data_IF_839244377369
#
_entry.id   IF_839244377369
#
_cell.length_a   1.000
_cell.length_b   1.000
_cell.length_c   1.000
_cell.angle_alpha   90.00
_cell.angle_beta   90.00
_cell.angle_gamma   90.00
#
_symmetry.space_group_name_H-M   'P 1'
#
loop_
_entity.id
_entity.type
_entity.pdbx_description
1 polymer ?
#
# COMPACT_ATOMS: atom_id res chain seq x y z
N UNK A 1 -30.69 -4.77 6.35
CA UNK A 1 -29.58 -4.43 6.49
C UNK A 1 -28.45 -4.60 7.07
N UNK A 2 -27.15 -4.78 6.00
CA UNK A 2 -26.36 -4.97 6.53
C UNK A 2 -25.23 -3.93 6.71
N UNK A 3 -25.16 -3.47 7.79
CA UNK A 3 -23.96 -2.10 7.98
C UNK A 3 -22.53 -3.14 8.71
N UNK A 4 -22.91 -4.59 8.58
CA UNK A 4 -21.23 -5.07 9.61
C UNK A 4 -20.26 -4.67 8.79
N UNK A 5 -19.98 -4.56 7.21
CA UNK A 5 -18.76 -4.41 6.68
C UNK A 5 -18.20 -3.19 7.38
N UNK A 6 -19.13 -2.64 7.40
CA UNK A 6 -18.71 -0.50 7.58
C UNK A 6 -17.88 -0.42 8.91
N UNK A 7 -18.61 -0.98 9.88
CA UNK A 7 -17.77 -1.26 11.27
C UNK A 7 -16.36 -1.57 11.16
N UNK A 8 -16.52 -3.10 10.75
CA UNK A 8 -15.25 -3.31 10.50
C UNK A 8 -13.92 -2.28 9.85
N UNK A 9 -14.72 -1.68 9.20
CA UNK A 9 -13.42 -0.79 7.92
C UNK A 9 -13.21 0.40 8.92
N UNK A 10 -14.61 0.82 9.60
CA UNK A 10 -14.00 1.96 10.65
C UNK A 10 -12.89 1.68 11.90
N UNK A 11 -13.68 0.49 12.54
CA UNK A 11 -12.41 -0.24 13.53
C UNK A 11 -10.88 -0.56 13.09
N UNK A 12 -10.69 -0.45 11.63
CA UNK A 12 -9.32 -0.62 11.04
C UNK A 12 -8.56 0.21 10.98
N UNK A 13 -9.58 1.87 10.86
CA UNK A 13 -8.60 2.99 10.53
C UNK A 13 -8.08 3.44 11.93
N UNK A 14 -8.00 3.62 12.64
CA UNK A 14 -7.17 3.70 13.36
C UNK A 14 -5.82 2.70 13.65
N UNK A 15 -5.70 1.61 13.34
CA UNK A 15 -4.39 0.42 12.61
C UNK A 15 -3.56 0.96 11.49
N UNK A 16 -4.57 1.66 10.67
CA UNK A 16 -4.25 2.30 9.06
C UNK A 16 -3.46 3.34 9.90
N UNK A 17 -3.30 4.29 10.74
CA UNK A 17 -3.23 5.72 10.99
C UNK A 17 -1.91 5.80 11.04
N UNK A 18 -0.60 4.47 11.58
CA UNK A 18 0.81 4.26 11.30
C UNK A 18 1.30 3.60 10.13
N UNK A 19 0.43 3.77 9.44
CA UNK A 19 0.85 2.38 8.45
C UNK A 19 2.17 2.51 7.28
N UNK A 20 2.73 3.95 7.48
CA UNK A 20 3.45 4.50 6.68
C UNK A 20 5.04 4.14 7.62
N UNK A 21 6.12 3.59 6.65
CA UNK A 21 7.44 4.10 7.62
C UNK A 21 7.87 5.33 7.21
N UNK A 22 7.43 6.04 8.27
CA UNK A 22 7.14 7.42 8.48
C UNK A 22 9.19 7.58 8.88
N UNK A 23 9.90 8.06 7.83
CA UNK A 23 11.47 8.22 9.17
C UNK A 23 11.54 8.75 10.47
N UNK A 24 11.47 7.44 10.79
CA UNK A 24 11.73 7.91 12.74
C UNK A 24 12.97 8.57 12.76
N UNK A 25 12.95 9.37 13.34
CA UNK A 25 14.49 10.20 13.62
C UNK A 25 15.63 9.46 13.71
N UNK A 26 16.81 9.21 13.08
CA UNK A 26 17.61 8.57 12.91
C UNK A 26 17.44 7.54 12.16
N UNK A 27 16.57 7.21 11.18
CA UNK A 27 17.00 6.16 10.38
C UNK A 27 17.83 6.33 9.53
N UNK A 28 18.35 5.93 8.68
CA UNK A 28 19.44 6.00 7.46
C UNK A 28 18.34 6.09 6.20
N UNK A 29 18.70 7.09 5.34
CA UNK A 29 17.49 7.01 3.83
C UNK A 29 18.14 5.61 3.31
N UNK A 30 19.11 4.96 3.32
CA UNK A 30 18.79 3.61 2.69
C UNK A 30 18.22 2.67 3.46
N UNK A 31 18.28 2.43 4.85
CA UNK A 31 17.29 1.82 5.36
C UNK A 31 15.75 1.68 5.03
N UNK A 32 15.70 3.64 5.02
CA UNK A 32 14.16 3.70 5.09
C UNK A 32 13.70 2.96 3.62
N UNK A 33 14.48 3.14 2.55
CA UNK A 33 14.42 3.26 1.34
C UNK A 33 14.06 1.20 0.76
N UNK A 34 14.77 0.54 1.45
CA UNK A 34 14.63 -0.81 1.46
C UNK A 34 13.29 -1.11 2.50
N UNK A 35 13.17 -0.99 3.13
CA UNK A 35 11.80 -1.17 4.20
C UNK A 35 10.31 -0.41 3.11
N UNK A 36 10.56 0.82 2.45
CA UNK A 36 9.34 1.10 1.86
C UNK A 36 9.42 0.77 0.44
N UNK A 37 10.32 -0.07 -0.32
CA UNK A 37 10.21 -0.84 -1.40
C UNK A 37 10.13 -2.18 -1.25
N UNK A 38 10.53 -2.97 -0.04
CA UNK A 38 9.55 -4.00 0.71
C UNK A 38 7.90 -3.94 0.81
N UNK A 39 7.68 -3.04 1.20
CA UNK A 39 6.37 -2.51 1.50
C UNK A 39 5.38 -2.34 0.82
N UNK A 40 6.02 -1.65 -0.45
CA UNK A 40 5.58 -1.28 -1.97
C UNK A 40 5.07 -2.69 -2.88
N UNK A 41 6.62 -3.48 -2.87
CA UNK A 41 6.36 -5.03 -3.26
C UNK A 41 5.28 -5.92 -2.60
N UNK A 42 5.24 -5.84 -1.50
CA UNK A 42 3.93 -6.97 -0.61
C UNK A 42 3.13 -6.40 -0.82
N UNK A 43 2.81 -4.83 -0.84
CA UNK A 43 1.12 -4.07 -1.14
C UNK A 43 0.73 -4.36 -2.41
N UNK A 44 1.97 -4.44 -3.58
CA UNK A 44 1.31 -4.49 -4.87
C UNK A 44 0.82 -6.25 -5.03
N UNK A 45 1.92 -7.26 -4.18
CA UNK A 45 1.52 -8.65 -4.26
C UNK A 45 0.05 -8.86 -3.72
N UNK A 46 -0.33 -8.84 -2.70
CA UNK A 46 -1.37 -8.56 -1.69
C UNK A 46 -2.68 -8.10 -2.85
N UNK A 47 -2.41 -6.95 -3.42
CA UNK A 47 -3.43 -6.15 -4.25
C UNK A 47 -3.67 -7.41 -5.63
N UNK A 48 -2.90 -7.70 -6.15
CA UNK A 48 -3.00 -9.10 -7.11
C UNK A 48 -3.61 -10.25 -6.78
N UNK A 49 -2.84 -11.08 -5.89
CA UNK A 49 -3.73 -12.17 -4.66
C UNK A 49 -5.29 -11.30 -4.84
N UNK A 50 -5.71 -10.66 -4.28
CA UNK A 50 -7.03 -10.28 -3.90
C UNK A 50 -7.64 -10.01 -5.26
N UNK A 51 -7.17 -9.82 -6.37
CA UNK A 51 -7.86 -10.10 -7.64
C UNK A 51 -8.07 -10.87 -8.72
N UNK A 52 -6.94 -11.84 -8.23
CA UNK A 52 -6.51 -12.89 -9.19
C UNK A 52 -7.50 -13.72 -9.93
N UNK A 53 -8.95 -13.76 -9.08
CA UNK A 53 -10.41 -14.04 -9.48
C UNK A 53 -10.99 -13.24 -10.78
N UNK A 54 -10.28 -12.26 -10.88
CA UNK A 54 -10.81 -11.21 -12.11
C UNK A 54 -10.84 -11.64 -13.64
N UNK A 55 -9.87 -12.69 -13.22
CA UNK A 55 -9.58 -13.00 -15.08
C UNK A 55 -8.69 -11.58 -15.41
N UNK A 56 -7.48 -11.02 -14.90
CA UNK A 56 -6.40 -10.53 -15.23
C UNK A 56 -4.97 -10.94 -15.30
N UNK A 57 -3.94 -10.69 -16.23
CA UNK A 57 -3.09 -11.63 -16.11
C UNK A 57 -2.18 -11.03 -15.10
N UNK A 58 -1.40 -12.05 -14.19
CA UNK A 58 -1.29 -12.18 -13.26
C UNK A 58 0.08 -11.28 -12.96
N UNK A 59 1.24 -11.18 -13.95
CA UNK A 59 2.37 -11.00 -13.90
C UNK A 59 2.50 -9.79 -14.00
N UNK A 60 1.97 -9.25 -15.23
CA UNK A 60 1.85 -7.84 -16.07
C UNK A 60 0.88 -6.84 -15.06
N UNK A 61 -0.16 -7.32 -14.26
CA UNK A 61 -1.10 -6.92 -13.42
C UNK A 61 0.11 -6.42 -11.84
N UNK A 62 1.06 -7.51 -11.49
CA UNK A 62 1.71 -7.38 -10.65
C UNK A 62 3.06 -6.27 -10.52
N UNK A 63 3.60 -6.29 -12.21
CA UNK A 63 4.68 -5.13 -12.54
C UNK A 63 4.20 -3.97 -12.56
N UNK A 64 3.03 -3.62 -13.18
CA UNK A 64 2.14 -2.02 -13.55
C UNK A 64 1.86 -1.64 -11.95
N UNK A 65 1.44 -2.39 -10.79
CA UNK A 65 0.67 -1.64 -9.57
C UNK A 65 2.62 -1.91 -9.19
N UNK A 66 3.17 -2.09 -9.35
CA UNK A 66 4.30 -1.62 -8.78
C UNK A 66 5.16 -0.76 -8.89
N UNK A 67 5.27 -0.61 -10.50
CA UNK A 67 5.65 0.87 -10.91
C UNK A 67 4.51 2.10 -10.35
N UNK A 68 3.51 1.49 -10.48
CA UNK A 68 2.02 2.31 -10.22
C UNK A 68 2.27 3.14 -8.78
N UNK A 69 2.67 2.03 -8.01
CA UNK A 69 3.06 2.55 -6.17
C UNK A 69 3.43 3.11 -6.21
N UNK A 70 5.09 2.38 -6.57
CA UNK A 70 5.97 3.76 -6.65
C UNK A 70 6.41 4.98 -7.24
N UNK A 71 5.47 5.44 -8.41
CA UNK A 71 5.30 6.43 -8.72
C UNK A 71 4.45 7.52 -7.79
N UNK A 72 2.97 6.55 -7.23
CA UNK A 72 2.28 7.53 -6.27
C UNK A 72 3.32 7.55 -4.88
N UNK A 73 3.90 7.00 -4.85
CA UNK A 73 4.84 6.96 -3.43
C UNK A 73 5.85 8.26 -3.71
N UNK A 74 6.65 8.45 -4.57
CA UNK A 74 7.45 9.28 -5.01
C UNK A 74 7.43 10.36 -5.16
N UNK A 75 6.35 10.87 -6.14
CA UNK A 75 5.88 11.58 -6.51
C UNK A 75 4.20 12.55 -5.74
N UNK A 76 3.82 11.87 -5.37
CA UNK A 76 2.20 12.14 -4.11
C UNK A 76 2.49 11.92 -2.54
N UNK A 77 2.55 11.20 -2.26
CA UNK A 77 3.00 10.39 -0.83
C UNK A 77 4.14 11.34 -0.24
N UNK A 78 4.99 10.95 -0.66
CA UNK A 78 6.72 11.76 0.19
C UNK A 78 6.74 13.11 0.10
N UNK A 79 6.16 14.14 -0.63
CA UNK A 79 5.77 15.06 -0.98
C UNK A 79 4.49 15.58 0.10
N UNK A 80 3.48 14.83 0.21
CA UNK A 80 2.34 15.64 0.94
C UNK A 80 2.96 15.09 3.07
N UNK A 81 3.73 13.79 3.12
CA UNK A 81 3.64 13.83 4.53
C UNK A 81 4.51 15.07 5.15
N UNK A 82 4.79 16.10 4.31
CA UNK A 82 5.36 16.89 5.46
C UNK A 82 4.57 18.61 5.24
N UNK A 83 3.18 18.42 4.69
CA UNK A 83 2.10 19.46 4.28
C UNK A 83 0.95 18.60 5.17
N UNK A 84 0.53 17.87 5.04
CA UNK A 84 -0.62 17.19 5.68
C UNK A 84 -0.53 16.02 6.79
N UNK A 85 -1.53 15.99 7.89
CA UNK A 85 -0.86 14.98 8.74
C UNK A 85 -1.35 13.66 8.31
N UNK A 86 -0.68 12.95 9.08
CA UNK A 86 -0.86 11.29 8.65
C UNK A 86 -2.07 10.41 8.41
N UNK A 87 -3.11 11.04 9.82
CA UNK A 87 -4.16 11.06 10.19
C UNK A 87 -5.57 11.03 8.88
N UNK A 88 -4.95 12.22 8.30
CA UNK A 88 -5.17 12.64 6.79
C UNK A 88 -5.17 12.24 5.56
N UNK A 89 -3.84 11.72 5.89
CA UNK A 89 -2.88 11.15 4.24
C UNK A 89 -3.51 9.57 4.02
N UNK A 90 -3.74 9.11 5.08
CA UNK A 90 -3.61 7.60 4.99
C UNK A 90 -5.18 6.84 4.26
N UNK A 91 -5.95 7.75 4.92
CA UNK A 91 -7.46 7.98 4.35
C UNK A 91 -7.34 7.77 3.17
N UNK A 92 -6.31 8.91 2.55
CA UNK A 92 -6.39 9.59 1.04
C UNK A 92 -5.85 8.58 0.43
N UNK A 93 -4.67 8.24 1.17
CA UNK A 93 -3.70 7.05 0.24
C UNK A 93 -4.70 5.76 -0.28
N UNK A 94 -5.67 5.14 0.74
CA UNK A 94 -6.35 3.87 0.26
C UNK A 94 -7.12 4.30 -0.75
N UNK A 95 -8.06 5.32 -0.54
CA UNK A 95 -8.72 5.80 -2.00
C UNK A 95 -8.46 6.33 -3.41
N UNK A 96 -6.55 6.88 -2.93
CA UNK A 96 -6.39 7.26 -4.58
C UNK A 96 -5.88 5.91 -5.07
N UNK A 97 -5.60 5.18 -3.73
CA UNK A 97 -4.91 3.30 -3.99
C UNK A 97 -6.02 2.92 -4.71
N UNK A 98 -7.32 2.92 -4.20
CA UNK A 98 -8.44 1.68 -4.86
C UNK A 98 -9.01 2.47 -6.33
N UNK A 99 -8.72 4.17 -6.78
CA UNK A 99 -9.11 4.62 -7.87
C UNK A 99 -7.76 4.07 -8.64
N UNK A 100 -6.58 4.32 -8.38
CA UNK A 100 -5.27 3.83 -9.01
C UNK A 100 -6.00 2.31 -9.56
N UNK A 101 -6.05 1.39 -8.51
CA UNK A 101 -6.28 0.28 -9.06
C UNK A 101 -7.34 0.22 -9.94
N UNK A 102 -8.38 1.20 -9.92
CA UNK A 102 -9.83 1.05 -10.30
C UNK A 102 -9.20 1.57 -12.43
N UNK A 103 -7.76 2.18 -12.62
CA UNK A 103 -7.51 2.49 -13.95
C UNK A 103 -6.59 1.71 -14.30
N UNK A 104 -5.61 1.27 -13.85
CA UNK A 104 -4.81 0.09 -14.12
C UNK A 104 -5.50 -1.43 -14.62
N UNK A 105 -6.56 -1.79 -14.06
CA UNK A 105 -7.53 -3.03 -14.41
C UNK A 105 -8.16 -2.63 -15.56
N UNK A 106 -8.16 -1.38 -15.92
CA UNK A 106 -9.24 -0.89 -17.32
C UNK A 106 -8.23 -1.07 -18.25
N UNK A 107 -6.88 -1.21 -18.41
CA UNK A 107 -5.70 -1.29 -19.35
C UNK A 107 -5.50 -2.72 -20.39
N UNK A 108 -6.46 -2.54 -21.32
CA UNK A 108 -6.33 -4.21 -22.00
C UNK A 108 -5.14 -4.88 -21.91
N UNK A 109 -4.29 -4.37 -21.60
CA UNK A 109 -3.07 -5.93 -21.97
C UNK A 109 -2.72 -6.47 -20.41
N UNK A 110 -3.53 -5.59 -19.40
CA UNK A 110 -4.13 -6.45 -18.40
C UNK A 110 -4.99 -7.48 -18.34
N UNK A 111 -5.93 -7.49 -19.44
CA UNK A 111 -6.95 -8.43 -19.13
C UNK A 111 -6.67 -9.58 -20.02
N UNK A 112 -7.31 -10.79 -19.52
CA UNK A 112 -7.19 -11.88 -20.01
C UNK A 112 -8.48 -12.28 -20.69
N UNK A 113 -8.57 -12.78 -21.39
CA UNK A 113 -9.95 -13.89 -22.10
C UNK A 113 -11.42 -14.21 -20.92
N UNK A 114 -10.90 -13.86 -19.95
CA UNK A 114 -11.96 -14.56 -18.70
C UNK A 114 -12.04 -13.28 -17.78
N UNK A 115 -11.78 -12.26 -18.20
CA UNK A 115 -12.03 -10.78 -17.60
C UNK A 115 -13.12 -10.30 -17.31
N UNK A 116 -13.44 -10.56 -16.10
CA UNK A 116 -15.09 -10.21 -15.59
C UNK A 116 -14.99 -8.71 -14.79
N UNK A 117 -14.31 -8.13 -15.09
CA UNK A 117 -14.31 -6.68 -14.54
C UNK A 117 -13.84 -6.56 -12.97
N UNK A 118 -13.48 -5.37 -12.35
CA UNK A 118 -13.26 -5.04 -11.19
C UNK A 118 -14.15 -3.96 -10.77
N UNK A 119 -15.22 -4.40 -9.20
CA UNK A 119 -15.87 -3.43 -8.86
C UNK A 119 -15.36 -2.41 -7.89
N UNK A 120 -15.92 -1.25 -7.86
CA UNK A 120 -15.59 0.12 -6.52
C UNK A 120 -14.94 -0.87 -5.48
N UNK A 121 -16.11 -1.53 -4.93
CA UNK A 121 -15.79 -2.45 -3.07
C UNK A 121 -15.10 -3.09 -3.58
N UNK A 122 -14.53 -3.87 -4.50
CA UNK A 122 -13.20 -5.00 -4.85
C UNK A 122 -12.19 -4.43 -4.86
N UNK A 123 -11.85 -2.91 -5.54
CA UNK A 123 -10.84 -1.91 -5.83
C UNK A 123 -10.56 -1.58 -4.16
N UNK A 124 -11.51 -1.51 -3.60
CA UNK A 124 -11.02 -0.65 -2.18
C UNK A 124 -10.46 -1.86 -1.22
N UNK A 125 -11.21 -3.17 -1.30
CA UNK A 125 -10.79 -4.07 -0.43
C UNK A 125 -9.89 -4.46 -0.71
N UNK A 126 -8.92 -4.58 -2.02
CA UNK A 126 -7.99 -4.56 -2.15
C UNK A 126 -6.81 -3.72 -1.57
N UNK A 127 -7.12 -2.82 -2.16
CA UNK A 127 -6.06 -1.52 -1.39
C UNK A 127 -6.15 -1.51 0.06
N UNK A 128 -7.13 -1.47 0.68
CA UNK A 128 -7.01 -1.06 2.11
C UNK A 128 -6.29 -3.11 2.80
N UNK A 129 -6.10 -4.21 1.88
CA UNK A 129 -5.40 -5.59 2.64
C UNK A 129 -4.47 -4.94 2.22
N UNK A 130 -3.77 -4.31 0.92
CA UNK A 130 -2.47 -3.83 0.54
C UNK A 130 -1.91 -2.84 1.25
N UNK A 131 -2.54 -2.02 1.71
CA UNK A 131 -2.45 -0.58 2.76
C UNK A 131 -1.92 -1.67 4.53
N UNK A 132 -2.70 -2.55 4.58
CA UNK A 132 -2.36 -3.16 5.37
C UNK A 132 -1.26 -4.28 5.73
N UNK A 133 -1.02 -4.51 4.72
CA UNK A 133 0.28 -5.58 4.60
C UNK A 133 1.12 -4.48 4.91
N UNK A 134 1.39 -3.43 3.74
CA UNK A 134 2.27 -2.74 3.53
C UNK A 134 2.71 -2.20 5.38
N UNK A 135 1.91 -1.72 6.07
CA UNK A 135 1.76 -1.43 7.47
C UNK A 135 2.31 -2.26 8.36
N UNK A 136 2.26 -3.39 8.39
CA UNK A 136 3.12 -4.17 9.40
C UNK A 136 4.50 -4.55 8.51
N UNK A 137 4.65 -4.46 7.12
CA UNK A 137 6.46 -4.79 6.67
C UNK A 137 6.84 -3.39 7.48
N UNK A 138 6.46 -2.27 7.32
CA UNK A 138 6.70 -0.78 7.88
C UNK A 138 7.62 -1.29 9.56
N UNK A 139 6.30 -2.04 10.42
CA UNK A 139 6.44 -2.32 12.05
C UNK A 139 7.32 -3.20 11.59
N UNK A 140 7.35 -4.00 11.14
CA UNK A 140 8.91 -4.80 11.25
C UNK A 140 9.72 -4.35 10.94
N UNK A 141 10.31 -3.79 9.75
CA UNK A 141 11.17 -2.72 9.23
C UNK A 141 11.53 -1.99 10.63
N UNK A 142 11.12 -1.09 11.15
CA UNK A 142 11.24 -0.09 11.86
C UNK A 142 11.98 -0.91 13.13
N UNK A 143 11.58 -2.14 14.00
CA UNK A 143 11.89 -3.11 14.69
C UNK A 143 13.48 -3.51 14.33
N UNK A 144 13.36 -3.53 13.37
CA UNK A 144 15.19 -4.82 12.85
C UNK A 144 16.07 -4.60 13.04
N UNK A 145 16.90 -5.10 13.53
CA UNK A 145 18.29 -5.17 14.48
C UNK A 145 19.11 -4.51 13.38
N UNK A 146 19.69 -4.53 12.58
CA UNK A 146 20.50 -3.80 11.42
C UNK A 146 20.05 -2.78 11.17
N UNK A 147 18.52 -2.12 11.30
CA UNK A 147 18.20 -0.70 11.42
C UNK A 147 18.82 0.33 12.66
N UNK A 148 18.70 -0.76 13.54
CA UNK A 148 19.17 0.28 15.21
C UNK A 148 20.45 0.10 15.19
N UNK A 149 21.39 -0.60 14.55
CA UNK A 149 22.83 -1.06 15.10
C UNK A 149 23.65 0.19 13.99
N UNK A 150 22.94 0.95 12.63
CA UNK A 150 23.34 2.35 11.68
C UNK A 150 23.12 2.97 12.58
N UNK A 151 22.02 3.31 13.49
CA UNK A 151 21.57 4.99 13.31
C UNK A 151 22.79 4.92 15.23
N UNK A 152 23.62 4.66 15.70
CA UNK A 152 24.51 4.67 16.54
C UNK A 152 23.15 5.26 18.21
N UNK A 153 22.28 4.95 18.25
CA UNK A 153 21.72 5.15 19.13
C UNK A 153 21.54 4.13 20.29
N UNK A 154 22.80 3.16 20.76
CA UNK A 154 22.88 2.57 21.88
C UNK A 154 24.64 2.99 22.38
N UNK A 155 24.97 3.99 23.10
CA UNK A 155 25.77 4.57 23.49
C UNK A 155 25.55 5.28 24.58
#
# INVERSE_FOLDING_TARGET
MRARPFIAVLLMLPFVVHANPVMIDGQSLIAFGIVAFWALVIESGIVTLALISSGLLIVPLFGTLIIANVGVFLFAFLPLTTRVPLWLLEPGVVLADALLIKLVVSAPFLQGGSFIGVSWRRSLVASLLGNAASYFIGLIGSHAPWIVHETGVLD
#
